data_IF_775683360942
#
_entry.id   IF_775683360942
#
_cell.length_a   1.000
_cell.length_b   1.000
_cell.length_c   1.000
_cell.angle_alpha   90.00
_cell.angle_beta   90.00
_cell.angle_gamma   90.00
#
_symmetry.space_group_name_H-M   'P 1'
#
loop_
_entity.id
_entity.type
_entity.pdbx_description
1 polymer ?
#
# COMPACT_ATOMS: atom_id res chain seq x y z
N UNK A 1 -7.54 4.48 8.71
CA UNK A 1 -7.53 5.74 8.50
C UNK A 1 -6.58 6.17 7.68
N UNK A 2 -6.45 7.11 6.91
CA UNK A 2 -5.32 7.85 6.09
C UNK A 2 -5.47 9.02 4.90
N UNK A 3 -4.02 9.32 4.62
CA UNK A 3 -4.62 10.13 3.38
C UNK A 3 -4.70 9.79 2.01
N UNK A 4 -5.65 9.97 1.15
CA UNK A 4 -5.62 9.96 0.12
C UNK A 4 -6.24 11.51 -1.52
N UNK A 5 -5.08 11.25 -2.08
CA UNK A 5 -6.02 12.71 -2.95
C UNK A 5 -6.25 13.64 -2.38
N UNK A 6 -5.23 14.21 -1.12
CA UNK A 6 -5.56 15.17 -0.38
C UNK A 6 -6.41 15.10 0.18
N UNK A 7 -7.23 14.00 0.54
CA UNK A 7 -8.71 14.17 1.41
C UNK A 7 -8.21 13.35 2.51
N UNK A 8 -9.03 13.62 3.84
CA UNK A 8 -9.06 12.13 5.14
C UNK A 8 -9.55 11.20 4.61
N UNK A 9 -9.51 10.06 4.50
CA UNK A 9 -9.89 8.85 4.27
C UNK A 9 -9.87 7.93 5.63
N UNK A 10 -11.14 7.22 5.31
CA UNK A 10 -11.43 6.22 6.68
C UNK A 10 -12.10 4.74 5.41
N UNK A 11 -11.46 3.59 6.03
CA UNK A 11 -12.02 1.87 5.22
C UNK A 11 -12.18 1.48 6.20
N UNK A 12 -13.53 1.15 6.24
CA UNK A 12 -14.29 -0.02 6.95
C UNK A 12 -14.30 -1.38 6.55
N UNK A 13 -13.86 -2.60 6.53
CA UNK A 13 -13.83 -3.67 6.91
C UNK A 13 -14.95 -4.38 7.74
N UNK A 14 -16.23 -4.98 6.96
CA UNK A 14 -16.93 -5.63 7.66
C UNK A 14 -17.36 -7.03 7.43
N UNK A 15 -16.38 -8.21 8.32
CA UNK A 15 -16.05 -9.12 8.25
C UNK A 15 -18.22 -10.09 8.45
N UNK A 16 -18.78 -10.52 7.45
CA UNK A 16 -20.21 -10.88 7.63
C UNK A 16 -20.52 -12.48 8.01
N UNK A 17 -19.16 -12.99 7.44
CA UNK A 17 -19.36 -14.65 7.56
C UNK A 17 -18.13 -15.02 7.69
N UNK A 18 -17.08 -16.47 7.19
CA UNK A 18 -16.18 -17.07 7.24
C UNK A 18 -15.50 -16.82 5.88
N UNK A 19 -16.43 -16.61 5.10
CA UNK A 19 -15.76 -16.52 3.58
C UNK A 19 -16.20 -15.05 2.61
N UNK A 20 -16.96 -14.52 3.21
CA UNK A 20 -17.53 -12.99 3.06
C UNK A 20 -17.07 -11.72 3.72
N UNK A 21 -16.58 -10.61 3.28
CA UNK A 21 -16.21 -9.08 3.68
C UNK A 21 -16.23 -8.13 2.66
N UNK A 22 -17.28 -7.27 3.02
CA UNK A 22 -17.42 -5.71 3.08
C UNK A 22 -16.48 -4.55 2.82
N UNK A 23 -16.04 -4.02 1.84
CA UNK A 23 -15.19 -2.98 2.40
C UNK A 23 -15.68 -1.83 1.92
N UNK A 24 -15.97 -0.83 2.61
CA UNK A 24 -16.55 0.56 2.85
C UNK A 24 -15.61 1.65 2.64
N UNK A 25 -15.41 2.49 1.77
CA UNK A 25 -14.24 3.86 1.87
C UNK A 25 -15.29 4.91 1.87
N UNK A 26 -14.55 6.02 3.12
CA UNK A 26 -15.25 7.14 2.88
C UNK A 26 -14.12 7.89 2.97
N UNK A 27 -15.13 9.87 2.44
CA UNK A 27 -13.91 10.73 2.73
C UNK A 27 -14.80 11.55 3.56
N UNK A 28 -14.30 12.00 4.44
CA UNK A 28 -13.81 13.52 5.23
C UNK A 28 -14.39 14.73 3.97
N UNK A 29 -15.43 15.25 4.34
CA UNK A 29 -15.96 16.61 3.41
C UNK A 29 -15.68 17.68 4.19
N UNK A 30 -14.67 18.61 3.75
CA UNK A 30 -14.00 19.52 4.47
C UNK A 30 -14.77 20.75 4.78
N UNK A 31 -16.14 20.73 4.02
CA UNK A 31 -16.76 21.92 4.14
C UNK A 31 -18.11 21.41 5.65
N UNK A 32 -18.46 20.18 5.36
CA UNK A 32 -19.49 20.19 6.58
C UNK A 32 -19.23 19.22 7.31
N UNK A 33 -17.53 18.63 7.48
CA UNK A 33 -16.79 17.82 8.63
C UNK A 33 -17.77 16.54 8.71
N UNK A 34 -18.35 16.09 7.79
CA UNK A 34 -19.14 14.42 7.95
C UNK A 34 -18.49 13.83 6.69
N UNK A 35 -18.89 12.45 7.20
CA UNK A 35 -18.06 11.29 6.29
C UNK A 35 -19.26 10.93 5.13
N UNK A 36 -19.08 10.69 4.11
CA UNK A 36 -19.51 10.51 2.91
C UNK A 36 -18.91 9.31 2.34
N UNK A 37 -19.95 8.13 2.21
CA UNK A 37 -19.46 6.89 1.51
C UNK A 37 -18.91 7.20 0.08
N UNK A 38 -17.87 7.21 -0.22
CA UNK A 38 -17.55 6.92 -1.86
C UNK A 38 -17.02 5.96 -2.38
N UNK A 39 -17.17 4.29 -1.93
CA UNK A 39 -16.80 3.32 -2.80
C UNK A 39 -16.95 2.09 -1.63
N UNK A 40 -17.70 1.32 -2.30
CA UNK A 40 -17.93 -0.34 -1.65
C UNK A 40 -17.69 -1.21 -2.63
N UNK A 41 -17.22 -2.24 -2.13
CA UNK A 41 -16.55 -3.44 -2.42
C UNK A 41 -17.40 -4.92 -1.81
N UNK A 42 -17.80 -5.72 -2.33
CA UNK A 42 -18.04 -6.74 -1.33
C UNK A 42 -16.94 -7.95 -2.11
N UNK A 43 -16.29 -8.84 -1.20
CA UNK A 43 -15.47 -9.78 -1.48
C UNK A 43 -15.66 -11.09 -0.94
N UNK A 44 -15.83 -12.48 -1.91
CA UNK A 44 -16.33 -13.67 -1.52
C UNK A 44 -15.74 -14.13 -1.72
N UNK A 45 -15.99 -15.85 -1.07
CA UNK A 45 -15.10 -17.26 -1.76
C UNK A 45 -14.27 -17.37 -1.62
N UNK A 46 -13.43 -16.94 -0.34
CA UNK A 46 -12.31 -17.26 0.11
C UNK A 46 -12.24 -18.47 0.90
N UNK A 47 -10.74 -19.38 0.05
CA UNK A 47 -10.46 -20.77 0.20
C UNK A 47 -10.05 -20.81 2.07
N UNK A 48 -9.48 -19.89 2.23
CA UNK A 48 -9.06 -19.30 3.55
C UNK A 48 -10.25 -18.82 5.15
N UNK A 49 -10.38 -19.45 5.97
CA UNK A 49 -11.48 -18.58 6.72
C UNK A 49 -10.74 -17.54 7.66
N UNK A 50 -9.85 -17.01 7.21
CA UNK A 50 -9.87 -15.68 7.50
C UNK A 50 -10.02 -14.84 7.52
N UNK A 51 -10.45 -13.77 9.14
CA UNK A 51 -10.91 -12.16 8.95
C UNK A 51 -9.86 -11.42 7.98
N UNK A 52 -10.68 -10.52 7.25
CA UNK A 52 -9.78 -9.49 6.06
C UNK A 52 -9.80 -8.27 7.29
N UNK A 53 -8.56 -8.11 6.91
CA UNK A 53 -7.91 -7.04 7.83
C UNK A 53 -7.52 -5.46 6.44
N UNK A 54 -7.69 -4.66 7.34
CA UNK A 54 -7.01 -3.50 6.17
C UNK A 54 -5.50 -3.45 6.39
N UNK A 55 -4.83 -3.55 5.36
CA UNK A 55 -3.27 -3.03 5.22
C UNK A 55 -3.03 -1.76 5.52
N UNK A 56 -3.30 -0.97 4.11
CA UNK A 56 -3.14 -0.12 3.82
C UNK A 56 -4.12 0.87 2.93
N UNK A 57 -4.15 2.40 3.20
CA UNK A 57 -4.81 2.86 1.93
C UNK A 57 -3.51 2.92 1.23
N UNK A 58 -4.12 3.50 -0.37
CA UNK A 58 -3.10 4.00 -1.34
C UNK A 58 -3.22 5.66 -1.08
N UNK A 59 -1.93 6.45 -1.31
CA UNK A 59 -2.05 7.25 -0.73
C UNK A 59 -2.15 8.36 -2.02
N UNK A 60 -2.47 8.06 -3.23
CA UNK A 60 -2.77 8.85 -4.70
C UNK A 60 -3.71 8.08 -5.59
N UNK A 61 -4.49 7.29 -4.73
CA UNK A 61 -5.45 6.63 -5.87
C UNK A 61 -6.60 5.55 -4.40
N UNK A 62 -7.88 7.00 -4.33
CA UNK A 62 -8.12 6.89 -3.10
C UNK A 62 -9.01 5.45 -3.24
N UNK A 63 -9.45 4.98 -4.39
CA UNK A 63 -10.71 3.83 -4.57
C UNK A 63 -9.37 2.42 -4.46
N UNK A 64 -8.00 2.57 -4.26
CA UNK A 64 -7.00 1.28 -4.56
C UNK A 64 -6.89 1.11 -3.05
N UNK A 65 -7.45 -0.04 -1.94
CA UNK A 65 -7.02 -0.23 -0.54
C UNK A 65 -6.28 -1.78 -0.91
N UNK A 66 -5.38 -1.87 -0.33
CA UNK A 66 -4.48 -3.47 0.03
C UNK A 66 -5.06 -3.96 1.57
N UNK A 67 -5.51 -4.67 1.37
CA UNK A 67 -6.29 -5.54 2.51
C UNK A 67 -5.36 -6.89 2.72
N UNK A 68 -5.02 -7.39 4.01
CA UNK A 68 -4.56 -8.49 4.04
C UNK A 68 -5.53 -9.59 4.61
N UNK A 69 -5.47 -10.82 4.24
CA UNK A 69 -6.56 -11.56 4.20
C UNK A 69 -5.49 -13.35 4.49
N UNK A 70 -5.39 -13.94 6.10
CA UNK A 70 -4.73 -14.61 6.37
C UNK A 70 -2.89 -14.36 5.81
N UNK A 71 -2.34 -15.14 5.24
CA UNK A 71 -0.95 -14.91 4.77
C UNK A 71 -0.83 -14.12 3.57
N UNK A 72 -1.98 -13.40 3.28
CA UNK A 72 -1.54 -12.95 1.84
C UNK A 72 -2.39 -11.38 1.80
N UNK A 73 -1.76 -10.39 1.25
CA UNK A 73 -1.85 -8.92 0.63
C UNK A 73 -2.78 -9.08 -0.63
N UNK A 74 -3.84 -8.62 -0.72
CA UNK A 74 -4.39 -8.03 -1.65
C UNK A 74 -4.91 -6.76 -2.24
N UNK A 75 -4.81 -6.12 -3.65
CA UNK A 75 -4.44 -4.71 -3.86
C UNK A 75 -6.07 -4.67 -4.59
N UNK A 76 -7.25 -3.82 -3.84
CA UNK A 76 -8.49 -3.66 -4.47
C UNK A 76 -8.72 -2.74 -4.71
N UNK A 77 -9.73 -2.52 -6.52
CA UNK A 77 -10.08 -1.79 -7.10
C UNK A 77 -11.42 -1.51 -6.60
N UNK A 78 -12.07 -0.48 -5.44
CA UNK A 78 -13.19 -0.22 -5.02
C UNK A 78 -14.05 -0.14 -5.79
N UNK A 79 -13.97 1.16 -6.54
CA UNK A 79 -14.67 1.80 -8.16
C UNK A 79 -14.96 0.90 -9.21
N UNK A 80 -14.12 0.14 -9.54
CA UNK A 80 -14.52 -1.81 -10.27
C UNK A 80 -14.73 -2.65 -9.68
N UNK A 81 -14.73 -2.67 -8.19
CA UNK A 81 -15.10 -3.84 -7.65
C UNK A 81 -14.13 -5.25 -7.81
N UNK A 82 -12.91 -4.65 -8.08
CA UNK A 82 -12.02 -5.82 -8.77
C UNK A 82 -11.10 -6.49 -7.86
N UNK A 83 -10.40 -7.65 -7.45
CA UNK A 83 -8.66 -7.63 -7.16
C UNK A 83 -8.03 -7.49 -8.62
N UNK A 84 -6.99 -6.57 -8.42
CA UNK A 84 -5.97 -6.15 -9.11
C UNK A 84 -4.93 -6.67 -9.06
N UNK A 85 -4.23 -7.41 -7.50
CA UNK A 85 -3.44 -7.61 -7.71
C UNK A 85 -3.53 -8.31 -6.02
N UNK A 86 -2.53 -9.49 -6.06
CA UNK A 86 -2.60 -10.63 -4.75
C UNK A 86 -1.22 -11.54 -4.54
N UNK A 87 -0.33 -11.31 -3.17
CA UNK A 87 0.97 -12.35 -3.27
C UNK A 87 0.62 -12.34 -1.84
N UNK A 88 1.44 -13.58 -1.58
CA UNK A 88 1.34 -14.62 -0.23
C UNK A 88 2.71 -13.51 0.54
N UNK A 89 2.78 -13.57 1.55
CA UNK A 89 3.72 -12.74 2.57
C UNK A 89 3.99 -14.14 3.14
N UNK A 90 5.69 -13.88 3.29
CA UNK A 90 6.58 -14.51 3.88
C UNK A 90 6.13 -14.96 5.33
N UNK A 91 6.32 -16.27 6.10
CA UNK A 91 6.07 -16.82 6.54
C UNK A 91 6.60 -16.04 8.15
N UNK A 92 7.51 -15.45 7.98
CA UNK A 92 8.01 -14.71 9.48
C UNK A 92 7.52 -13.36 9.72
N UNK A 93 7.14 -12.67 8.45
CA UNK A 93 6.33 -11.40 8.42
C UNK A 93 4.75 -11.91 8.84
N UNK A 94 3.78 -13.20 8.31
CA UNK A 94 2.91 -13.52 8.54
C UNK A 94 3.05 -13.66 10.21
N UNK A 95 3.78 -14.52 11.09
CA UNK A 95 4.00 -14.75 12.31
C UNK A 95 3.53 -13.62 13.24
N UNK A 96 4.47 -12.38 12.70
CA UNK A 96 4.47 -11.54 12.91
C UNK A 96 3.26 -10.29 13.56
N UNK A 97 2.59 -10.43 11.62
CA UNK A 97 1.27 -9.43 12.37
C UNK A 97 0.41 -10.50 12.55
N UNK A 98 0.45 -11.85 12.63
CA UNK A 98 -0.71 -12.26 13.59
C UNK A 98 -0.40 -12.11 15.35
N UNK A 99 0.54 -11.56 15.48
CA UNK A 99 0.62 -11.18 16.79
C UNK A 99 0.65 -9.70 17.24
N UNK A 100 0.94 -8.72 16.16
CA UNK A 100 0.46 -7.47 16.31
C UNK A 100 -0.26 -6.45 15.96
N UNK A 101 -0.97 -6.99 15.09
CA UNK A 101 -2.46 -6.42 14.17
C UNK A 101 -1.29 -6.07 12.79
N UNK A 102 -2.33 -6.02 11.88
CA UNK A 102 -0.98 -5.41 10.74
C UNK A 102 -1.08 -4.11 10.46
N UNK A 103 0.30 -4.09 10.59
CA UNK A 103 1.36 -3.10 10.28
C UNK A 103 2.05 -3.11 8.88
N UNK A 104 1.31 -2.39 7.90
CA UNK A 104 1.83 -2.31 6.80
C UNK A 104 1.80 -0.81 6.77
N UNK A 105 2.87 -0.34 6.26
CA UNK A 105 2.89 0.95 6.13
C UNK A 105 3.00 0.97 4.51
N UNK A 106 2.38 2.04 3.96
CA UNK A 106 2.55 2.51 2.20
C UNK A 106 3.67 3.27 2.29
N UNK A 107 4.33 2.74 1.79
CA UNK A 107 5.92 3.79 1.36
C UNK A 107 5.57 4.07 -0.17
N UNK A 108 5.36 5.54 -0.19
CA UNK A 108 5.38 6.12 -1.14
C UNK A 108 6.89 6.69 -1.84
N UNK A 109 7.56 5.71 -2.86
CA UNK A 109 8.67 5.79 -3.41
C UNK A 109 8.97 7.62 -3.50
N UNK A 110 10.49 8.52 -2.77
CA UNK A 110 9.90 9.95 -3.33
C UNK A 110 10.26 10.12 -4.87
N UNK A 111 9.68 11.16 -5.30
CA UNK A 111 9.74 11.62 -6.36
C UNK A 111 10.55 10.96 -7.21
N UNK A 112 12.06 11.48 -6.78
CA UNK A 112 13.46 11.74 -7.33
C UNK A 112 13.82 10.32 -8.04
N UNK A 113 13.28 9.09 -7.19
CA UNK A 113 13.70 7.59 -7.20
C UNK A 113 13.05 6.98 -8.73
N UNK A 114 12.18 7.43 -9.13
CA UNK A 114 11.72 7.06 -10.53
C UNK A 114 12.80 8.30 -11.86
N UNK A 115 13.68 8.83 -11.25
CA UNK A 115 14.41 9.56 -12.07
C UNK A 115 16.01 8.55 -11.62
N UNK A 116 15.46 7.87 -10.76
CA UNK A 116 17.04 7.12 -10.17
C UNK A 116 17.50 5.65 -10.97
N UNK A 117 18.52 5.56 -11.95
CA UNK A 117 18.57 4.10 -12.53
C UNK A 117 18.80 3.31 -11.23
N UNK A 118 18.40 2.66 -11.24
CA UNK A 118 18.19 1.24 -9.80
C UNK A 118 19.56 0.89 -10.68
N UNK A 119 20.62 0.23 -9.66
CA UNK A 119 21.98 0.07 -9.69
C UNK A 119 21.70 -1.68 -10.66
N UNK A 120 21.67 -1.71 -11.39
CA UNK A 120 21.87 -2.65 -12.48
C UNK A 120 23.27 -3.68 -11.54
N UNK A 121 22.64 -4.69 -10.95
CA UNK A 121 23.33 -5.87 -10.21
C UNK A 121 24.41 -6.15 -11.05
N UNK A 122 25.58 -6.02 -10.46
CA UNK A 122 26.90 -6.05 -11.34
C UNK A 122 26.95 -7.37 -11.72
N UNK A 123 26.91 -7.68 -12.86
CA UNK A 123 27.18 -8.88 -13.27
C UNK A 123 26.69 -8.23 -15.34
N UNK A 124 27.53 -7.23 -15.60
CA UNK A 124 28.86 -7.67 -16.37
C UNK A 124 29.62 -6.07 -16.56
N UNK A 125 30.70 -6.09 -16.59
CA UNK A 125 31.56 -5.38 -16.74
C UNK A 125 31.37 -5.36 -18.25
N UNK A 126 30.73 -4.47 -19.20
CA UNK A 126 31.76 -4.14 -20.50
C UNK A 126 31.96 -2.49 -20.38
N UNK A 127 33.10 -2.46 -20.76
CA UNK A 127 33.65 -0.92 -20.89
C UNK A 127 33.49 0.04 -22.25
N UNK A 128 32.42 0.92 -22.15
CA UNK A 128 33.12 2.06 -23.03
C UNK A 128 32.74 3.36 -22.46
N UNK A 129 33.30 4.18 -22.16
CA UNK A 129 33.19 5.89 -22.84
C UNK A 129 32.38 6.93 -21.70
N UNK A 130 33.02 7.59 -20.82
CA UNK A 130 33.02 8.72 -20.30
C UNK A 130 32.00 9.61 -20.66
N UNK A 131 31.19 9.65 -19.48
CA UNK A 131 30.71 11.02 -19.09
C UNK A 131 30.41 10.42 -17.84
N UNK A 132 31.35 12.28 -17.78
CA UNK A 132 31.44 12.26 -15.62
C UNK A 132 30.17 12.97 -14.72
N UNK A 133 29.78 11.63 -15.14
CA UNK A 133 28.20 11.65 -13.92
C UNK A 133 28.84 11.58 -12.35
N UNK A 134 29.21 12.69 -11.83
CA UNK A 134 29.13 12.71 -10.42
C UNK A 134 28.38 12.06 -9.87
N UNK A 135 28.20 10.65 -9.25
CA UNK A 135 27.76 10.01 -8.69
C UNK A 135 27.06 9.94 -7.04
N UNK A 136 26.10 11.25 -6.86
CA UNK A 136 26.06 11.04 -5.73
C UNK A 136 25.49 9.73 -4.93
N UNK A 137 26.61 9.77 -3.91
CA UNK A 137 25.63 8.23 -2.87
C UNK A 137 25.05 8.93 -1.87
N UNK A 138 24.38 7.67 -1.27
CA UNK A 138 22.81 8.09 -0.32
C UNK A 138 23.76 8.57 0.84
N UNK A 139 24.96 8.63 0.99
CA UNK A 139 26.21 9.23 2.02
C UNK A 139 26.13 11.20 1.79
N UNK A 140 25.88 11.56 0.62
CA UNK A 140 25.50 12.78 -0.24
C UNK A 140 24.59 13.85 0.20
N UNK A 141 23.29 12.82 0.90
CA UNK A 141 21.77 13.21 0.73
C UNK A 141 22.55 13.97 2.48
N UNK A 142 22.12 15.23 2.94
CA UNK A 142 21.84 16.09 4.33
C UNK A 142 20.56 15.50 4.67
N UNK A 143 20.67 15.19 5.69
CA UNK A 143 19.57 14.80 6.82
C UNK A 143 19.35 15.65 7.44
N UNK A 144 18.66 16.81 7.20
CA UNK A 144 17.71 17.94 8.21
C UNK A 144 17.40 16.93 9.22
N UNK A 145 18.07 17.41 10.59
CA UNK A 145 18.20 16.92 11.89
C UNK A 145 17.49 18.45 12.26
N UNK A 146 15.68 18.53 12.68
CA UNK A 146 15.34 19.57 13.17
C UNK A 146 15.02 19.08 14.34
N UNK A 147 15.90 20.20 15.69
CA UNK A 147 15.74 19.95 16.91
C UNK A 147 14.76 20.72 17.52
#
# INVERSE_FOLDING_TARGET
>A
MGVSDGKLRYVQVSNRDDRSSVILSFSLDDETYSWALDHSAQITDRRDRCHVQIAAINPFKANLVYLQHGGTVIAMDLANKKEIWRSSLPQEIFFENLLRGSSLVPCALPTWLATSQIPSSAGTISTSNKADCKKKTLADMPVRVDS
#
